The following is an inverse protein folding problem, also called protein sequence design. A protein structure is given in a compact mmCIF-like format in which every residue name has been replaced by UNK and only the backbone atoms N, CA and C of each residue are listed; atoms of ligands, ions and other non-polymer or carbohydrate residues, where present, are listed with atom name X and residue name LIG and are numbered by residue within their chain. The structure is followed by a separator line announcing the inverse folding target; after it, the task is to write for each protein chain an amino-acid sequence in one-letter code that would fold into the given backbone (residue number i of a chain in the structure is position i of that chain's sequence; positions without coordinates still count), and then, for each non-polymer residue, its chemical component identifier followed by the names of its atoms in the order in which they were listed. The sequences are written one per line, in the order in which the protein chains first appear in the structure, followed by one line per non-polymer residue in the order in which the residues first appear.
data_IF_910863939404
#
_entry.id   IF_910863939404
#
_cell.length_a   1.000
_cell.length_b   1.000
_cell.length_c   1.000
_cell.angle_alpha   90.00
_cell.angle_beta   90.00
_cell.angle_gamma   90.00
#
_symmetry.space_group_name_H-M   'P 1'
#
loop_
_entity.id
_entity.type
_entity.pdbx_description
1 polymer ?
#
# COMPACT_ATOMS: atom_id res chain seq x y z
N UNK A 1 7.80 17.99 -23.80
CA UNK A 1 6.87 17.26 -23.48
C UNK A 1 7.32 15.77 -23.09
N UNK A 2 8.10 15.88 -21.93
CA UNK A 2 8.63 14.27 -21.43
C UNK A 2 7.53 13.30 -20.58
N UNK A 3 8.46 12.41 -20.56
CA UNK A 3 8.03 11.02 -20.34
C UNK A 3 7.37 11.06 -18.99
N UNK A 4 8.57 11.82 -18.46
CA UNK A 4 7.72 12.05 -16.63
C UNK A 4 6.14 12.69 -16.91
N UNK A 5 5.88 13.56 -17.64
CA UNK A 5 4.46 14.23 -17.41
C UNK A 5 3.30 13.27 -17.37
N UNK A 6 3.61 12.01 -18.34
CA UNK A 6 2.82 11.03 -18.81
C UNK A 6 2.41 10.13 -17.50
N UNK A 7 3.72 9.81 -16.81
CA UNK A 7 4.11 8.60 -15.47
C UNK A 7 3.12 9.24 -14.76
N UNK A 8 3.22 10.92 -14.16
CA UNK A 8 3.19 11.75 -13.17
C UNK A 8 1.32 11.95 -12.96
N UNK A 9 0.86 11.92 -14.28
CA UNK A 9 -0.82 12.13 -14.69
C UNK A 9 -1.56 11.26 -13.36
N UNK A 10 -2.96 11.60 -12.76
CA UNK A 10 -3.23 11.06 -11.97
C UNK A 10 -3.87 10.29 -12.19
N UNK A 11 -4.51 9.58 -13.75
CA UNK A 11 -5.22 8.80 -14.06
C UNK A 11 -3.80 7.62 -14.66
N UNK A 12 -3.17 7.93 -14.59
CA UNK A 12 -1.68 6.56 -14.50
C UNK A 12 -1.59 6.16 -13.88
N UNK A 13 -1.41 6.87 -11.91
CA UNK A 13 -1.09 6.62 -10.82
C UNK A 13 -2.05 5.43 -10.99
N UNK A 14 -3.71 6.42 -10.78
CA UNK A 14 -4.81 5.15 -10.31
C UNK A 14 -4.91 3.99 -11.67
N UNK A 15 -4.52 4.19 -12.61
CA UNK A 15 -4.05 2.75 -13.62
C UNK A 15 -3.38 2.31 -12.85
N UNK A 16 -2.06 2.24 -12.20
CA UNK A 16 -1.18 1.39 -12.12
C UNK A 16 -1.50 1.01 -10.82
N UNK A 17 -2.22 1.35 -9.75
CA UNK A 17 -2.65 0.42 -8.52
C UNK A 17 -3.63 -0.47 -8.86
N UNK A 18 -4.67 -0.11 -10.01
CA UNK A 18 -5.68 -1.29 -10.26
C UNK A 18 -4.63 -2.35 -11.37
N UNK A 19 -3.54 -1.86 -12.21
CA UNK A 19 -2.58 -3.58 -12.43
C UNK A 19 -2.18 -3.97 -11.46
N UNK A 20 -1.45 -3.35 -10.80
CA UNK A 20 -0.70 -4.62 -9.60
C UNK A 20 -1.66 -5.11 -9.12
N UNK A 21 -2.90 -4.70 -8.80
CA UNK A 21 -4.31 -5.72 -8.19
C UNK A 21 -4.43 -7.16 -9.23
N UNK A 22 -4.66 -6.62 -10.35
CA UNK A 22 -5.30 -7.49 -11.32
C UNK A 22 -3.91 -8.45 -11.55
N UNK A 23 -2.54 -7.73 -11.85
CA UNK A 23 -1.15 -8.87 -11.35
C UNK A 23 -1.01 -10.06 -10.78
N UNK A 24 -1.49 -9.33 -9.50
CA UNK A 24 -1.50 -10.71 -8.33
C UNK A 24 -2.13 -11.44 -8.14
N UNK A 25 -3.83 -11.11 -8.80
CA UNK A 25 -4.53 -11.95 -8.64
C UNK A 25 -4.42 -13.28 -9.73
N UNK A 26 -3.81 -12.87 -10.91
CA UNK A 26 -3.30 -14.02 -11.97
C UNK A 26 -2.19 -14.89 -11.11
N UNK A 27 -1.15 -14.51 -10.63
CA UNK A 27 -0.43 -14.82 -9.75
C UNK A 27 -1.17 -16.04 -8.58
N UNK A 28 -1.91 -15.29 -8.09
CA UNK A 28 -2.47 -16.62 -6.83
C UNK A 28 -3.16 -17.33 -7.31
N UNK A 29 -3.52 -17.03 -8.68
CA UNK A 29 -4.57 -17.98 -9.47
C UNK A 29 -3.66 -18.98 -9.82
N UNK A 30 -2.38 -18.68 -10.28
CA UNK A 30 -1.16 -19.59 -10.60
C UNK A 30 -0.20 -20.67 -9.72
N UNK A 31 -0.53 -19.75 -8.14
CA UNK A 31 -0.10 -20.53 -7.58
C UNK A 31 -1.11 -21.29 -6.92
N UNK A 32 -2.40 -21.40 -6.39
CA UNK A 32 -3.52 -22.06 -6.41
C UNK A 32 -3.54 -24.04 -7.58
N UNK A 33 -3.27 -23.16 -8.63
CA UNK A 33 -3.29 -24.55 -9.30
C UNK A 33 -1.82 -25.33 -8.90
N UNK A 34 -0.67 -24.58 -8.97
CA UNK A 34 -0.01 -25.64 -8.00
C UNK A 34 -0.23 -26.16 -6.93
N UNK A 35 -0.83 -25.89 -6.10
CA UNK A 35 -1.25 -26.17 -4.84
C UNK A 35 -2.14 -27.43 -5.34
N UNK A 36 -3.03 -27.23 -6.12
CA UNK A 36 -4.45 -28.05 -6.18
C UNK A 36 -3.74 -29.08 -7.06
N UNK A 37 -2.40 -29.04 -7.94
CA UNK A 37 -1.67 -30.30 -8.59
C UNK A 37 -2.52 -30.60 -9.80
N UNK A 38 -3.46 -29.60 -10.64
CA UNK A 38 -4.16 -29.20 -11.82
C UNK A 38 -3.04 -29.47 -13.04
N UNK A 39 -3.64 -29.92 -13.82
CA UNK A 39 -2.87 -30.17 -15.46
C UNK A 39 -2.54 -28.93 -15.50
N UNK A 40 -1.53 -29.02 -15.91
CA UNK A 40 -1.13 -27.34 -16.59
C UNK A 40 -0.45 -26.06 -15.34
N UNK A 41 -0.31 -26.36 -14.43
CA UNK A 41 -0.36 -26.18 -13.24
C UNK A 41 1.41 -25.16 -13.52
N UNK A 42 2.62 -25.95 -13.66
CA UNK A 42 3.42 -25.47 -14.11
C UNK A 42 3.20 -23.96 -15.10
N UNK A 43 2.40 -24.37 -16.28
CA UNK A 43 2.64 -23.10 -17.54
C UNK A 43 1.76 -21.83 -16.30
N UNK A 44 1.29 -22.09 -15.54
CA UNK A 44 0.06 -20.90 -14.51
C UNK A 44 0.80 -20.14 -14.06
N UNK A 45 1.53 -20.78 -13.08
CA UNK A 45 2.80 -20.20 -12.26
C UNK A 45 3.18 -19.58 -12.92
N UNK A 46 3.90 -20.04 -14.24
CA UNK A 46 5.00 -19.44 -14.57
C UNK A 46 4.14 -18.04 -15.32
N UNK A 47 3.20 -18.21 -16.08
CA UNK A 47 2.62 -17.01 -16.71
C UNK A 47 2.45 -15.79 -15.62
N UNK A 48 1.82 -16.34 -14.56
CA UNK A 48 1.55 -15.32 -13.20
C UNK A 48 2.82 -14.59 -12.82
N UNK A 49 3.92 -15.32 -12.67
CA UNK A 49 5.17 -15.08 -12.21
C UNK A 49 5.82 -14.18 -12.92
N UNK A 50 5.54 -14.51 -14.58
CA UNK A 50 6.26 -13.41 -15.86
C UNK A 50 5.47 -11.99 -15.63
N UNK A 51 4.02 -12.46 -15.81
CA UNK A 51 3.20 -11.04 -15.43
C UNK A 51 3.59 -10.20 -14.68
N UNK A 52 3.92 -10.51 -13.20
CA UNK A 52 4.66 -9.95 -12.03
C UNK A 52 5.73 -9.24 -12.49
N UNK A 53 7.07 -9.77 -13.00
CA UNK A 53 8.20 -9.32 -13.11
C UNK A 53 8.18 -8.62 -14.29
N UNK A 54 7.09 -8.34 -14.65
CA UNK A 54 7.31 -7.32 -16.31
C UNK A 54 5.87 -5.81 -15.09
N UNK A 55 5.37 -6.02 -14.58
CA UNK A 55 4.63 -4.85 -13.53
C UNK A 55 5.97 -4.52 -12.63
N UNK A 56 6.67 -5.38 -12.01
CA UNK A 56 7.38 -4.98 -10.94
C UNK A 56 8.85 -4.65 -11.75
N UNK A 57 8.96 -4.66 -13.20
CA UNK A 57 10.34 -3.90 -14.26
C UNK A 57 9.53 -2.40 -14.37
N UNK A 58 8.52 -2.23 -14.77
CA UNK A 58 7.59 -1.20 -14.90
C UNK A 58 7.52 -0.05 -13.67
N UNK A 59 7.04 -0.87 -12.76
CA UNK A 59 6.93 -0.52 -11.40
C UNK A 59 8.44 0.82 -10.66
N UNK A 60 9.85 0.19 -11.13
CA UNK A 60 10.75 0.61 -11.03
C UNK A 60 11.31 2.19 -11.84
N UNK A 61 10.25 2.43 -12.46
CA UNK A 61 10.03 4.02 -13.22
C UNK A 61 8.81 4.97 -13.18
N UNK A 62 7.98 4.61 -11.97
CA UNK A 62 7.11 5.17 -11.12
C UNK A 62 7.62 6.05 -10.03
N UNK A 63 7.45 7.22 -9.72
CA UNK A 63 7.91 8.09 -8.86
C UNK A 63 7.70 7.64 -7.70
N UNK A 64 8.63 8.04 -6.77
CA UNK A 64 8.47 7.93 -5.36
C UNK A 64 7.12 8.34 -4.90
N UNK A 65 6.15 7.53 -3.99
CA UNK A 65 4.78 7.68 -3.29
C UNK A 65 5.16 9.05 -2.50
N UNK A 66 4.54 9.97 -2.87
CA UNK A 66 4.38 11.45 -1.67
C UNK A 66 3.33 10.86 -0.82
N UNK A 67 4.68 10.67 0.49
CA UNK A 67 4.15 10.62 1.70
C UNK A 67 3.01 12.02 2.12
N UNK A 68 1.97 11.37 2.91
CA UNK A 68 0.67 12.19 3.54
C UNK A 68 1.24 12.93 4.16
N UNK A 69 0.83 14.43 4.02
CA UNK A 69 1.90 15.45 4.59
C UNK A 69 0.40 15.17 6.30
N UNK A 70 0.49 14.75 7.46
CA UNK A 70 0.39 14.49 8.51
C UNK A 70 -0.14 15.87 9.07
N UNK A 71 0.74 16.40 9.27
CA UNK A 71 0.47 17.66 9.68
C UNK A 71 -0.30 18.58 9.49
N UNK A 72 -1.04 17.87 8.08
CA UNK A 72 -2.57 19.15 8.19
C UNK A 72 -3.63 18.67 9.44
N UNK A 73 -3.51 17.56 9.87
CA UNK A 73 -4.07 16.78 10.64
C UNK A 73 -3.70 17.03 12.14
N UNK A 74 -2.33 16.46 12.41
CA UNK A 74 -1.87 16.97 13.19
C UNK A 74 -0.63 18.05 13.44
N UNK A 75 -1.26 19.24 13.53
CA UNK A 75 0.18 20.39 13.78
C UNK A 75 1.15 20.15 14.38
N UNK A 76 0.67 19.45 15.33
CA UNK A 76 2.18 18.86 16.28
C UNK A 76 3.06 18.02 15.66
N UNK A 77 2.84 17.40 14.40
CA UNK A 77 3.92 16.78 13.72
C UNK A 77 4.91 17.56 12.05
N UNK A 78 4.15 19.24 12.85
CA UNK A 78 4.92 20.00 12.24
C UNK A 78 6.54 20.47 12.13
N UNK A 79 7.47 20.30 11.01
CA UNK A 79 8.63 19.92 11.44
C UNK A 79 9.28 18.72 12.22
N UNK A 80 8.71 17.17 11.89
CA UNK A 80 9.17 16.11 12.01
C UNK A 80 9.61 15.62 10.91
N UNK A 81 10.57 15.53 10.00
CA UNK A 81 11.54 15.44 8.76
C UNK A 81 11.57 13.75 8.54
N UNK A 82 11.85 13.30 9.96
CA UNK A 82 12.35 11.34 10.16
C UNK A 82 10.86 10.90 9.96
N UNK A 83 10.49 9.78 9.48
CA UNK A 83 9.44 9.06 8.96
C UNK A 83 9.49 8.56 9.83
N UNK A 84 10.46 7.87 10.71
CA UNK A 84 10.40 6.76 11.96
C UNK A 84 9.83 7.47 13.07
N UNK A 85 10.46 8.91 13.33
CA UNK A 85 9.48 9.41 14.67
C UNK A 85 8.16 10.10 14.74
N UNK A 86 7.30 9.59 13.31
CA UNK A 86 6.08 10.67 12.63
C UNK A 86 5.96 9.58 13.16
N UNK A 87 5.80 7.84 13.04
CA UNK A 87 5.25 6.50 13.04
C UNK A 87 5.19 6.57 14.58
N UNK A 88 6.20 6.60 15.25
CA UNK A 88 6.21 6.27 16.63
C UNK A 88 5.20 7.56 17.24
N UNK A 89 5.59 8.69 17.40
CA UNK A 89 3.97 9.55 17.45
C UNK A 89 2.41 9.05 17.13
N UNK A 90 2.62 8.83 16.19
CA UNK A 90 1.40 8.52 15.74
C UNK A 90 0.64 7.30 16.46
N UNK A 91 1.43 6.59 16.50
CA UNK A 91 1.21 5.08 17.20
C UNK A 91 1.24 5.44 19.01
N UNK A 92 1.85 6.29 19.64
CA UNK A 92 1.20 6.59 20.48
C UNK A 92 -0.11 7.45 20.62
N UNK A 93 -0.17 8.55 19.57
CA UNK A 93 -1.42 9.42 20.01
C UNK A 93 -2.69 8.20 19.64
N UNK A 94 -2.47 7.22 19.20
CA UNK A 94 -3.91 6.57 18.94
C UNK A 94 -3.97 5.38 19.94
N UNK A 95 -3.04 5.41 20.76
CA UNK A 95 -2.75 4.50 21.81
C UNK A 95 -3.21 5.11 23.15
N UNK A 96 -3.06 6.57 22.96
CA UNK A 96 -3.63 7.31 24.05
C UNK A 96 -5.08 7.77 23.59
N UNK A 97 -6.03 8.16 22.48
CA UNK A 97 -7.20 8.22 22.56
C UNK A 97 -7.71 6.63 22.97
N UNK A 98 -7.07 5.91 22.54
CA UNK A 98 -8.19 4.38 23.27
C UNK A 98 -8.31 4.31 24.45
N UNK A 99 -7.49 4.50 25.15
CA UNK A 99 -7.44 5.18 26.71
C UNK A 99 -8.16 5.75 27.40
N UNK A 100 -8.23 7.04 26.81
CA UNK A 100 -9.26 7.90 26.67
C UNK A 100 -10.79 7.72 26.36
N UNK A 101 -11.31 6.92 25.74
CA UNK A 101 -12.40 6.21 25.27
C UNK A 101 -12.81 5.06 25.88
N UNK A 102 -11.85 4.70 26.78
CA UNK A 102 -12.43 3.45 27.64
C UNK A 102 -12.97 4.45 28.98
N UNK A 103 -12.09 5.20 29.53
CA UNK A 103 -12.65 5.71 30.46
C UNK A 103 -13.45 6.87 30.69
N UNK A 104 -13.80 7.50 29.94
CA UNK A 104 -14.73 7.80 29.19
C UNK A 104 -16.16 6.67 29.54
N UNK A 105 -16.20 5.52 28.89
CA UNK A 105 -17.15 4.55 28.96
C UNK A 105 -17.41 4.26 30.52
N UNK A 106 -16.35 4.28 31.06
CA UNK A 106 -16.38 3.87 32.72
C UNK A 106 -17.31 4.38 33.47
N UNK A 107 -16.97 6.18 32.68
CA UNK A 107 -17.98 7.33 33.67
C UNK A 107 -19.36 7.35 32.89
N UNK A 108 -19.73 6.43 32.28
CA UNK A 108 -21.39 6.33 31.73
C UNK A 108 -21.99 5.20 32.77
N UNK A 109 -21.24 4.50 32.78
CA UNK A 109 -21.48 3.29 33.51
C UNK A 109 -21.79 3.41 34.99
N UNK A 110 -21.43 4.17 35.52
CA UNK A 110 -21.35 5.08 37.06
C UNK A 110 -22.98 5.00 37.17
#
# INVERSE_FOLDING_TARGET
MGITEIVQSSGWKSFTAKLYGFGASIVIIGALFKIQHWPGAGAALTSGLLIEAVIFFFSAFEPLHEELDWTLVYPELAGMSDPDEIDEFKEQAIADRNVGLQKFDELFQQ
#
